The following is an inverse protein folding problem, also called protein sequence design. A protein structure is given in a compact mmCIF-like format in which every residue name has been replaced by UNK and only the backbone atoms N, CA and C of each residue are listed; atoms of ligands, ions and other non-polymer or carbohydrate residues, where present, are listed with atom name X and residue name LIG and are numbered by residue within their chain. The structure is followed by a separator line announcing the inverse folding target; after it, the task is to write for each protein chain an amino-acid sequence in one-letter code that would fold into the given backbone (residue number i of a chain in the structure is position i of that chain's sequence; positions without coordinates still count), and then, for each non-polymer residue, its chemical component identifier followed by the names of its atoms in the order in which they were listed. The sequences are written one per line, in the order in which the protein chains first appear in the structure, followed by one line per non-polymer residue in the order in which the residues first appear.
data_IF_362548051873
#
_entry.id   IF_362548051873
#
_cell.length_a   1.000
_cell.length_b   1.000
_cell.length_c   1.000
_cell.angle_alpha   90.00
_cell.angle_beta   90.00
_cell.angle_gamma   90.00
#
_symmetry.space_group_name_H-M   'P 1'
#
loop_
_entity.id
_entity.type
_entity.pdbx_description
1 polymer ?
#
# COMPACT_ATOMS: atom_id res chain seq x y z
N UNK A 1 9.35 -6.82 8.41
CA UNK A 1 7.59 -6.90 8.06
C UNK A 1 7.19 -6.07 6.43
N UNK A 2 6.87 -7.24 4.97
CA UNK A 2 6.05 -6.28 4.19
C UNK A 2 5.44 -5.19 4.03
N UNK A 3 4.75 -3.93 3.39
CA UNK A 3 3.87 -3.39 3.98
C UNK A 3 2.93 -3.75 3.26
N UNK A 4 2.58 -4.82 2.71
CA UNK A 4 1.41 -5.20 1.80
C UNK A 4 1.90 -7.20 2.24
N UNK A 5 0.47 -7.20 2.92
CA UNK A 5 0.51 -8.96 2.56
C UNK A 5 0.18 -9.68 1.78
N UNK A 6 0.31 -10.87 1.33
CA UNK A 6 -0.18 -11.88 0.24
C UNK A 6 -1.77 -11.96 -0.20
N UNK A 7 -2.43 -11.90 0.41
CA UNK A 7 -3.93 -11.74 0.38
C UNK A 7 -4.30 -10.14 -0.43
N UNK A 8 -3.51 -9.19 0.09
CA UNK A 8 -3.90 -7.58 -0.32
C UNK A 8 -3.17 -8.04 -2.06
N UNK A 9 -1.76 -8.17 -1.67
CA UNK A 9 -1.27 -8.48 -2.94
C UNK A 9 -1.94 -9.67 -4.33
N UNK A 10 -2.83 -10.66 -3.43
CA UNK A 10 -3.76 -11.14 -4.43
C UNK A 10 -4.51 -10.84 -5.11
N UNK A 11 -5.40 -9.94 -4.03
CA UNK A 11 -7.08 -8.88 -4.55
C UNK A 11 -6.40 -7.75 -5.10
N UNK A 12 -4.92 -7.03 -5.44
CA UNK A 12 -4.62 -6.07 -6.75
C UNK A 12 -4.05 -6.94 -7.75
N UNK A 13 -3.73 -7.94 -8.00
CA UNK A 13 -3.47 -8.83 -9.24
C UNK A 13 -4.85 -8.74 -9.63
N UNK A 14 -5.63 -9.35 -8.97
CA UNK A 14 -7.13 -9.85 -9.53
C UNK A 14 -7.73 -8.84 -10.04
N UNK A 15 -7.78 -7.74 -8.73
CA UNK A 15 -7.98 -6.09 -9.59
C UNK A 15 -7.87 -5.44 -10.72
N UNK A 16 -6.54 -5.57 -11.40
CA UNK A 16 -5.68 -5.11 -12.25
C UNK A 16 -5.44 -6.02 -13.17
N UNK A 17 -6.17 -7.25 -13.94
CA UNK A 17 -6.13 -8.25 -14.76
C UNK A 17 -7.24 -8.06 -15.71
N UNK A 18 -6.96 -8.04 -16.57
CA UNK A 18 -8.41 -8.48 -17.89
C UNK A 18 -8.62 -9.63 -18.22
N UNK A 19 -9.54 -9.91 -18.86
CA UNK A 19 -10.85 -11.09 -18.90
C UNK A 19 -9.82 -12.08 -19.19
N UNK A 20 -8.83 -11.89 -20.04
CA UNK A 20 -7.86 -13.59 -20.59
C UNK A 20 -7.40 -13.89 -19.26
N UNK A 21 -6.71 -13.00 -18.38
CA UNK A 21 -5.75 -13.26 -17.32
C UNK A 21 -6.95 -14.08 -16.30
N UNK A 22 -8.30 -13.30 -15.96
CA UNK A 22 -8.90 -14.03 -15.12
C UNK A 22 -9.64 -15.32 -15.56
N UNK A 23 -9.65 -15.64 -16.81
CA UNK A 23 -10.05 -16.68 -17.78
C UNK A 23 -9.02 -17.88 -17.18
N UNK A 24 -7.73 -17.60 -17.52
CA UNK A 24 -6.13 -18.46 -17.09
C UNK A 24 -6.21 -18.71 -16.13
N UNK A 25 -6.61 -17.86 -14.64
CA UNK A 25 -6.39 -18.14 -13.51
C UNK A 25 -7.56 -19.01 -12.62
N UNK A 26 -8.79 -18.92 -13.65
CA UNK A 26 -9.88 -19.43 -12.95
C UNK A 26 -9.70 -20.63 -12.98
N UNK A 27 -9.55 -21.26 -14.18
CA UNK A 27 -8.46 -22.78 -14.35
C UNK A 27 -7.47 -23.01 -13.83
N UNK A 28 -7.05 -22.23 -13.26
CA UNK A 28 -5.48 -22.62 -12.99
C UNK A 28 -5.96 -23.36 -11.51
N UNK A 29 -4.64 -24.30 -11.31
CA UNK A 29 -4.39 -25.21 -9.99
C UNK A 29 -3.51 -24.03 -9.17
N UNK A 30 -3.06 -23.12 -9.82
CA UNK A 30 -2.26 -22.39 -8.93
C UNK A 30 -2.50 -21.07 -8.22
N UNK A 31 -4.08 -20.95 -8.17
CA UNK A 31 -4.75 -19.49 -7.82
C UNK A 31 -3.69 -18.97 -6.80
N UNK A 32 -3.08 -19.70 -5.69
CA UNK A 32 -2.33 -19.38 -4.56
C UNK A 32 -1.02 -19.13 -4.89
N UNK A 33 -0.46 -18.62 -5.87
CA UNK A 33 0.52 -18.32 -6.32
C UNK A 33 0.56 -16.52 -6.50
N UNK A 34 -0.82 -16.22 -6.75
CA UNK A 34 -0.96 -14.48 -6.83
C UNK A 34 -0.79 -14.34 -5.50
N UNK A 35 -0.53 -15.06 -3.83
CA UNK A 35 -0.38 -14.57 -3.35
C UNK A 35 1.63 -14.30 -2.07
N UNK A 36 2.21 -14.57 -3.69
CA UNK A 36 3.53 -14.71 -2.92
C UNK A 36 4.24 -13.62 -4.28
N UNK A 37 4.84 -12.99 -3.88
CA UNK A 37 5.82 -12.09 -4.43
C UNK A 37 6.77 -12.55 -5.51
N UNK A 38 6.94 -12.97 -5.79
CA UNK A 38 7.62 -14.27 -6.94
C UNK A 38 6.62 -14.59 -7.72
N UNK A 39 5.67 -14.86 -7.74
CA UNK A 39 4.56 -15.40 -9.01
C UNK A 39 5.28 -14.86 -9.97
N UNK A 40 4.84 -15.61 -10.87
CA UNK A 40 5.23 -15.68 -12.74
C UNK A 40 4.16 -14.80 -13.32
N UNK A 41 3.96 -13.50 -12.88
CA UNK A 41 2.46 -12.78 -13.68
C UNK A 41 3.27 -11.90 -14.48
N UNK A 42 2.05 -11.39 -15.40
CA UNK A 42 2.41 -10.49 -16.70
C UNK A 42 2.26 -8.93 -16.05
N UNK A 43 3.76 -8.31 -16.47
CA UNK A 43 4.09 -7.47 -16.12
C UNK A 43 3.76 -6.17 -16.07
N UNK A 44 2.88 -6.06 -17.02
CA UNK A 44 1.52 -5.31 -16.98
C UNK A 44 0.48 -5.00 -16.10
N UNK A 45 -0.31 -6.33 -15.66
CA UNK A 45 -0.95 -6.93 -14.26
C UNK A 45 -0.02 -6.38 -13.34
N UNK A 46 1.36 -6.91 -12.96
CA UNK A 46 1.59 -6.28 -11.95
C UNK A 46 1.88 -4.51 -11.65
N UNK A 47 2.11 -4.13 -12.79
CA UNK A 47 2.70 -2.35 -13.05
C UNK A 47 1.16 -1.79 -12.37
N UNK A 48 0.03 -2.37 -13.18
CA UNK A 48 -1.06 -1.85 -13.15
C UNK A 48 -1.35 -1.85 -11.49
N UNK A 49 -1.54 -3.17 -10.61
CA UNK A 49 -1.56 -3.19 -9.39
C UNK A 49 -0.71 -2.31 -8.22
N UNK A 50 0.67 -2.58 -8.85
CA UNK A 50 1.62 -1.23 -7.78
C UNK A 50 0.92 0.34 -8.06
N UNK A 51 0.92 0.49 -9.42
CA UNK A 51 0.34 1.60 -9.57
C UNK A 51 -0.92 2.09 -9.56
N UNK A 52 -1.85 1.36 -9.17
CA UNK A 52 -3.21 1.38 -8.21
C UNK A 52 -3.03 1.48 -7.26
N UNK A 53 -1.88 1.01 -5.95
CA UNK A 53 -2.01 1.02 -5.07
C UNK A 53 -1.18 2.41 -4.50
N UNK A 54 -0.31 2.59 -5.58
CA UNK A 54 0.57 3.86 -5.13
C UNK A 54 -0.32 5.58 -4.75
N UNK A 55 -1.39 4.98 -5.94
CA UNK A 55 -2.29 5.88 -6.29
C UNK A 55 -3.31 6.40 -5.21
N UNK A 56 -4.01 4.94 -4.67
CA UNK A 56 -4.86 4.81 -3.19
C UNK A 56 -3.57 5.35 -2.33
N UNK A 57 -2.64 4.64 -2.01
CA UNK A 57 -1.71 5.34 -0.76
C UNK A 57 -1.47 7.23 -0.81
N UNK A 58 -1.49 7.61 -1.92
CA UNK A 58 -1.21 8.94 -2.17
C UNK A 58 -2.63 9.75 -1.57
N UNK A 59 -3.83 8.83 -2.45
CA UNK A 59 -4.72 9.49 -1.78
C UNK A 59 -5.02 10.03 -0.38
N UNK A 60 -4.93 8.58 0.34
CA UNK A 60 -5.33 8.03 1.97
C UNK A 60 -4.18 9.41 2.36
N UNK A 61 -3.52 9.43 2.00
CA UNK A 61 -2.44 10.90 2.57
C UNK A 61 -3.11 12.11 2.50
N UNK A 62 -3.51 12.20 1.73
CA UNK A 62 -4.25 13.46 1.34
C UNK A 62 -5.39 14.08 1.41
N UNK A 63 -6.21 13.07 2.44
CA UNK A 63 -7.28 13.33 3.38
C UNK A 63 -6.84 13.75 4.51
N UNK A 64 -5.66 13.59 5.28
CA UNK A 64 -5.17 14.27 6.25
C UNK A 64 -5.10 15.78 6.44
N UNK A 65 -5.81 16.30 7.46
CA UNK A 65 -5.74 17.82 7.55
C UNK A 65 -4.35 18.14 7.61
N UNK A 66 -2.94 17.79 8.37
CA UNK A 66 -1.79 17.65 8.35
C UNK A 66 -0.82 17.31 7.78
N UNK A 67 0.10 17.10 7.86
CA UNK A 67 1.46 16.53 7.23
C UNK A 67 2.11 15.70 8.29
N UNK A 68 2.70 14.92 8.04
CA UNK A 68 3.70 13.77 8.73
C UNK A 68 4.66 14.94 9.22
N UNK A 69 5.01 15.90 8.83
CA UNK A 69 6.58 16.79 9.33
C UNK A 69 5.64 17.59 10.43
N UNK A 70 4.56 18.32 9.90
CA UNK A 70 3.65 18.64 10.69
C UNK A 70 3.33 18.24 12.43
N UNK A 71 2.99 17.16 12.17
CA UNK A 71 2.39 16.12 13.27
C UNK A 71 3.73 15.86 14.28
N UNK A 72 5.02 15.35 13.70
CA UNK A 72 6.37 15.41 14.40
C UNK A 72 6.98 16.94 14.84
N UNK A 73 6.48 17.77 14.88
CA UNK A 73 6.70 19.21 15.30
C UNK A 73 5.47 19.17 16.71
N UNK A 74 3.89 19.17 16.23
CA UNK A 74 3.09 19.03 17.44
C UNK A 74 3.49 18.43 18.33
N UNK A 75 3.81 17.54 18.13
CA UNK A 75 3.59 16.40 18.96
C UNK A 75 5.08 16.55 20.34
N UNK A 76 5.83 17.52 19.87
CA UNK A 76 7.03 17.79 20.76
C UNK A 76 6.61 19.06 21.40
N UNK A 77 5.51 19.47 21.55
CA UNK A 77 4.73 20.64 22.25
C UNK A 77 3.88 20.28 23.46
N UNK A 78 4.06 21.11 24.47
CA UNK A 78 3.39 20.90 25.92
C UNK A 78 2.23 20.73 25.81
N UNK A 79 1.20 19.52 25.95
CA UNK A 79 -0.31 19.45 26.11
C UNK A 79 -1.01 18.41 26.85
N UNK A 80 -1.85 18.08 26.74
CA UNK A 80 -2.59 17.17 27.51
C UNK A 80 -2.23 15.64 26.96
N UNK A 81 -2.08 14.44 27.68
CA UNK A 81 -1.80 13.20 27.26
C UNK A 81 -2.59 12.57 26.33
N UNK A 82 -4.15 12.89 26.29
CA UNK A 82 -5.24 12.77 25.67
C UNK A 82 -4.52 13.26 23.97
N UNK A 83 -4.56 14.31 23.88
CA UNK A 83 -4.18 15.11 22.92
C UNK A 83 -2.82 14.43 22.10
N UNK A 84 -1.82 14.36 23.01
CA UNK A 84 -0.61 13.75 22.70
C UNK A 84 -0.67 12.25 21.93
N UNK A 85 -1.46 11.69 22.50
CA UNK A 85 -2.10 10.19 21.95
C UNK A 85 -2.81 9.99 20.65
N UNK A 86 -3.56 11.42 20.86
CA UNK A 86 -4.58 10.86 19.11
C UNK A 86 -3.44 11.66 18.55
N UNK A 87 -2.25 12.58 18.36
CA UNK A 87 -1.44 13.18 17.23
C UNK A 87 -0.40 11.64 17.17
N UNK A 88 -0.22 11.06 18.33
CA UNK A 88 0.42 9.82 17.77
C UNK A 88 0.41 8.70 17.15
N UNK A 89 -0.94 8.59 17.15
CA UNK A 89 -1.98 7.60 16.25
C UNK A 89 -2.20 8.02 14.63
N UNK A 90 -2.03 9.30 14.34
CA UNK A 90 -2.11 9.83 13.25
C UNK A 90 -0.99 9.95 12.64
N UNK A 91 0.14 9.95 13.27
CA UNK A 91 1.56 9.96 13.35
C UNK A 91 1.65 8.89 12.47
N UNK A 92 1.67 7.66 13.69
CA UNK A 92 1.63 6.50 13.40
C UNK A 92 0.71 6.20 11.98
N UNK A 93 -0.30 6.58 11.60
CA UNK A 93 -1.05 6.47 10.17
C UNK A 93 -0.33 6.89 8.80
N UNK A 94 0.10 8.31 9.31
CA UNK A 94 0.90 8.63 8.13
C UNK A 94 2.20 7.39 7.87
N UNK A 95 3.03 7.22 9.05
CA UNK A 95 4.45 6.60 8.68
C UNK A 95 3.95 5.45 8.25
N UNK A 96 2.99 4.64 8.40
CA UNK A 96 2.94 3.04 7.65
C UNK A 96 2.39 3.57 6.20
N UNK A 97 1.12 4.42 6.05
CA UNK A 97 1.50 4.63 4.25
C UNK A 97 2.59 4.90 4.04
N UNK A 98 3.32 6.13 4.13
CA UNK A 98 4.57 6.29 3.63
C UNK A 98 5.49 5.32 3.64
N UNK A 99 5.48 4.53 4.56
CA UNK A 99 6.46 3.30 3.94
C UNK A 99 6.07 2.69 3.36
N UNK A 100 4.59 2.38 3.35
CA UNK A 100 4.04 1.36 1.89
C UNK A 100 4.48 2.23 0.70
N UNK A 101 4.38 3.41 0.71
CA UNK A 101 4.76 4.34 -0.52
C UNK A 101 5.97 4.37 -0.97
N UNK A 102 7.11 3.86 -0.23
CA UNK A 102 8.71 3.79 -0.67
C UNK A 102 8.68 2.51 -0.88
N UNK A 103 8.38 1.53 -0.32
CA UNK A 103 8.53 0.89 -0.79
C UNK A 103 8.11 0.10 -2.23
N UNK A 104 7.15 0.71 -2.61
CA UNK A 104 6.36 0.76 -4.31
C UNK A 104 7.17 1.32 -5.01
N UNK A 105 8.06 2.41 -4.11
CA UNK A 105 8.77 3.33 -5.29
C UNK A 105 10.38 2.61 -5.77
N UNK A 106 10.55 2.08 -4.55
CA UNK A 106 11.71 1.26 -4.70
C UNK A 106 11.35 -0.14 -5.94
N UNK A 107 10.14 -0.77 -6.37
CA UNK A 107 9.87 -1.68 -7.19
C UNK A 107 9.62 -1.41 -8.25
N UNK A 108 9.45 -0.12 -8.55
CA UNK A 108 8.85 0.88 -9.91
C UNK A 108 10.75 1.69 -10.34
N UNK A 109 11.41 1.08 -9.55
CA UNK A 109 12.64 1.68 -10.65
C UNK A 109 13.64 0.82 -11.47
N UNK A 110 13.74 1.08 -12.41
CA UNK A 110 14.36 0.06 -14.06
C UNK A 110 15.34 -1.04 -13.32
#
# INVERSE_FOLDING_TARGET
PQPVEGQLLAFLRIFSMQQEHLEHWAESDKVSDLTYTDCSLDTQVETKAWTFLMARIKLLQSLYPTTLQDDLKIVTEDMSECRKLAIQLRIAEKSILQSALEYIQLRDKP
#
